data_IF_170019634783
#
_entry.id   IF_170019634783
#
_cell.length_a   1.000
_cell.length_b   1.000
_cell.length_c   1.000
_cell.angle_alpha   90.00
_cell.angle_beta   90.00
_cell.angle_gamma   90.00
#
_symmetry.space_group_name_H-M   'P 1'
#
loop_
_entity.id
_entity.type
_entity.pdbx_description
1 polymer ?
#
# COMPACT_ATOMS: atom_id res chain seq x y z
N UNK A 1 -10.48 22.57 1.23
CA UNK A 1 -10.89 21.14 0.78
C UNK A 1 -11.52 20.99 0.18
N UNK A 2 -11.85 20.26 -0.50
CA UNK A 2 -13.24 19.86 -1.52
C UNK A 2 -13.85 18.69 -1.36
N UNK A 3 -13.79 18.01 -0.36
CA UNK A 3 -14.40 16.41 0.48
C UNK A 3 -14.99 16.75 1.23
N UNK A 4 -16.21 16.51 1.68
CA UNK A 4 -17.51 17.31 2.66
C UNK A 4 -17.36 15.91 3.48
N UNK A 5 -17.66 14.36 2.39
CA UNK A 5 -18.45 13.17 3.46
C UNK A 5 -17.44 12.35 2.54
N UNK A 6 -16.60 11.90 1.57
CA UNK A 6 -15.69 10.97 0.99
C UNK A 6 -15.00 10.94 2.00
N UNK A 7 -14.56 9.78 2.35
CA UNK A 7 -13.24 8.77 2.72
C UNK A 7 -12.20 9.09 1.65
N UNK A 8 -11.46 10.28 1.76
CA UNK A 8 -9.65 11.05 1.56
C UNK A 8 -8.36 9.52 1.15
N UNK A 9 -8.31 8.91 0.42
CA UNK A 9 -7.11 8.09 0.42
C UNK A 9 -6.29 8.03 -0.40
N UNK A 10 -4.74 8.20 0.07
CA UNK A 10 -3.91 9.15 -0.19
C UNK A 10 -2.76 7.99 -0.66
N UNK A 11 -2.09 7.74 -1.45
CA UNK A 11 -1.10 6.92 -2.11
C UNK A 11 0.26 7.11 -1.58
N UNK A 12 0.68 6.16 -0.58
CA UNK A 12 2.73 6.26 -0.77
C UNK A 12 3.45 6.15 -1.84
N UNK A 13 3.75 7.17 -2.47
CA UNK A 13 4.48 7.09 -3.47
C UNK A 13 5.88 6.12 -3.38
N UNK A 14 6.61 5.54 -4.01
CA UNK A 14 7.92 4.59 -4.60
C UNK A 14 9.16 5.35 -3.46
N UNK A 15 9.31 3.84 -2.62
CA UNK A 15 10.43 4.78 -1.66
C UNK A 15 10.10 5.60 -0.26
N UNK A 16 8.69 5.82 -0.35
CA UNK A 16 8.32 6.83 0.65
C UNK A 16 7.82 5.43 2.17
N UNK A 17 7.92 4.64 1.58
CA UNK A 17 7.39 3.11 2.81
C UNK A 17 8.21 2.09 2.60
N UNK A 18 9.87 2.56 2.60
CA UNK A 18 11.01 1.35 1.78
C UNK A 18 11.17 0.61 3.56
N UNK A 19 10.86 1.03 4.91
CA UNK A 19 11.02 0.28 6.24
C UNK A 19 9.88 1.25 6.88
N UNK A 20 9.18 0.04 8.37
CA UNK A 20 8.00 0.72 8.62
C UNK A 20 8.39 2.73 9.24
N UNK A 21 9.65 2.76 9.68
CA UNK A 21 9.82 4.18 10.33
C UNK A 21 9.43 4.84 9.20
N UNK A 22 10.15 4.79 7.95
CA UNK A 22 10.00 6.15 7.00
C UNK A 22 8.31 5.75 6.62
N UNK A 23 7.51 4.86 6.61
CA UNK A 23 6.09 4.26 6.76
C UNK A 23 5.31 5.68 6.93
N UNK A 24 5.59 5.82 8.57
CA UNK A 24 4.98 6.20 9.74
C UNK A 24 5.27 7.58 9.45
N UNK A 25 6.32 8.21 9.24
CA UNK A 25 6.48 9.88 9.26
C UNK A 25 5.83 10.29 8.23
N UNK A 26 5.90 9.57 6.55
CA UNK A 26 5.52 10.15 5.78
C UNK A 26 3.63 9.51 6.00
N UNK A 27 3.33 8.53 6.50
CA UNK A 27 1.96 8.97 6.45
C UNK A 27 1.63 9.45 7.00
N UNK A 28 1.64 10.09 8.36
CA UNK A 28 1.63 10.77 8.87
C UNK A 28 1.81 12.59 8.27
N UNK A 29 2.15 12.73 7.70
CA UNK A 29 2.60 13.76 6.99
C UNK A 29 1.18 13.80 6.03
N UNK A 30 0.93 13.07 5.18
CA UNK A 30 -0.38 12.75 4.20
C UNK A 30 -1.45 13.07 5.63
N UNK A 31 -1.39 12.78 6.13
CA UNK A 31 -2.55 12.90 6.60
C UNK A 31 -2.85 13.81 7.62
N UNK A 32 -1.66 14.24 8.09
CA UNK A 32 -1.74 15.80 8.96
C UNK A 32 -1.85 16.90 8.14
N UNK A 33 -0.86 17.07 6.77
CA UNK A 33 -0.76 18.36 5.93
C UNK A 33 -1.76 18.13 5.04
N UNK A 34 -1.69 16.43 4.10
CA UNK A 34 -2.34 16.90 3.16
C UNK A 34 -4.15 16.09 3.08
N UNK A 35 -4.58 16.20 4.86
CA UNK A 35 -5.67 15.70 5.11
C UNK A 35 -6.20 14.49 5.09
N UNK A 36 -4.83 13.35 4.57
CA UNK A 36 -5.64 12.06 3.76
C UNK A 36 -6.48 11.43 5.31
N UNK A 37 -7.30 10.68 5.52
CA UNK A 37 -7.64 9.54 6.10
C UNK A 37 -7.36 8.18 5.81
N UNK A 38 -6.87 8.01 5.04
CA UNK A 38 -6.13 6.19 5.01
C UNK A 38 -4.84 6.25 3.86
N UNK A 39 -4.19 5.57 4.03
CA UNK A 39 -3.27 5.72 2.80
C UNK A 39 -3.01 4.09 2.37
N UNK A 40 -2.37 4.67 0.94
CA UNK A 40 -2.59 3.05 -0.04
C UNK A 40 -0.87 3.18 0.01
N UNK A 41 -0.51 1.87 0.18
CA UNK A 41 1.00 1.29 -0.23
C UNK A 41 0.70 -0.11 -1.36
N UNK A 42 2.16 0.05 -1.54
CA UNK A 42 1.79 -1.21 -3.05
C UNK A 42 3.17 -2.04 -2.69
N UNK A 43 2.44 -3.25 -2.57
CA UNK A 43 3.52 -5.10 -1.92
C UNK A 43 2.56 -6.08 -1.31
N UNK A 44 2.61 -7.47 -1.67
CA UNK A 44 2.09 -8.27 -0.83
C UNK A 44 2.61 -8.50 0.38
N UNK A 45 3.16 -9.64 0.93
CA UNK A 45 3.90 -10.16 2.43
C UNK A 45 5.10 -9.42 2.89
N UNK A 46 5.80 -8.95 2.01
CA UNK A 46 6.83 -7.91 2.19
C UNK A 46 6.33 -6.76 3.04
N UNK A 47 5.05 -6.33 2.40
CA UNK A 47 4.63 -4.72 3.31
C UNK A 47 3.72 -5.39 4.80
N UNK A 48 3.96 -6.58 5.45
CA UNK A 48 3.13 -6.83 6.50
C UNK A 48 3.77 -6.10 7.51
N UNK A 49 4.64 -6.46 7.78
CA UNK A 49 5.42 -5.59 9.39
C UNK A 49 4.90 -4.03 8.75
N UNK A 50 5.47 -3.67 7.78
CA UNK A 50 5.15 -2.02 7.52
C UNK A 50 3.17 -1.51 7.42
N UNK A 51 2.48 -2.99 7.55
CA UNK A 51 1.31 -2.03 7.53
C UNK A 51 0.77 -2.79 9.61
N UNK A 52 1.28 -3.47 9.83
CA UNK A 52 1.22 -3.53 11.03
C UNK A 52 1.55 -2.84 11.76
N UNK A 53 2.80 -1.76 11.97
CA UNK A 53 3.20 -0.85 11.82
C UNK A 53 2.37 0.56 11.93
N UNK A 54 1.60 0.59 11.06
CA UNK A 54 1.24 1.69 10.96
C UNK A 54 -0.26 1.93 11.52
N UNK A 55 -0.81 0.13 10.80
CA UNK A 55 -2.07 0.52 11.94
C UNK A 55 -2.20 0.28 13.32
N UNK A 56 -1.08 -0.14 13.76
CA UNK A 56 -0.50 -0.30 15.33
C UNK A 56 -0.82 1.19 16.02
N UNK A 57 -0.46 2.00 14.98
CA UNK A 57 -0.68 3.26 15.38
C UNK A 57 -1.16 4.33 15.00
N UNK A 58 -3.07 3.76 14.37
CA UNK A 58 -3.90 3.97 14.00
C UNK A 58 -4.22 4.49 12.81
N UNK A 59 -3.14 4.15 12.04
CA UNK A 59 -3.08 5.12 10.49
C UNK A 59 -3.69 3.76 9.36
N UNK A 60 -5.05 3.98 9.31
CA UNK A 60 -5.32 2.66 8.43
C UNK A 60 -5.13 2.59 6.45
N UNK A 61 -4.93 1.54 6.37
CA UNK A 61 -3.53 1.52 5.32
C UNK A 61 -5.25 0.60 4.40
N UNK A 62 -4.93 0.96 3.27
CA UNK A 62 -5.23 0.37 1.65
C UNK A 62 -4.34 -0.46 1.11
N UNK A 63 -3.78 -2.18 1.39
CA UNK A 63 -3.22 -2.33 0.75
C UNK A 63 -3.32 -2.68 -0.98
N UNK A 64 -2.31 -2.39 -1.82
CA UNK A 64 -2.69 -2.81 -3.22
C UNK A 64 -1.50 -3.83 -3.90
N UNK A 65 -2.12 -5.08 -4.22
CA UNK A 65 -1.25 -6.28 -4.43
C UNK A 65 -1.60 -5.98 -6.06
N UNK A 66 -1.33 -7.47 -6.71
CA UNK A 66 -1.23 -7.41 -8.15
C UNK A 66 -0.52 -6.70 -8.93
N UNK A 67 -1.01 -6.45 -9.77
CA UNK A 67 -0.07 -5.23 -10.72
C UNK A 67 0.03 -4.05 -10.04
N UNK A 68 0.98 -4.02 -9.73
CA UNK A 68 1.51 -2.91 -8.66
C UNK A 68 2.05 -2.13 -9.50
N UNK A 69 2.08 -0.60 -9.99
CA UNK A 69 2.75 0.36 -11.12
C UNK A 69 3.76 0.81 -10.86
N UNK A 70 4.34 1.02 -9.31
CA UNK A 70 5.57 1.63 -8.79
C UNK A 70 6.76 0.17 -9.41
N UNK A 71 6.44 -1.15 -9.36
CA UNK A 71 7.53 -1.86 -10.01
C UNK A 71 7.27 -2.12 -11.01
N UNK A 72 6.70 -1.24 -12.11
CA UNK A 72 6.62 -1.37 -13.22
C UNK A 72 8.12 -1.87 -14.59
N UNK A 73 8.81 -1.03 -13.71
CA UNK A 73 10.67 -1.89 -14.26
C UNK A 73 10.84 -3.45 -13.93
N UNK A 74 10.55 -3.67 -12.76
CA UNK A 74 11.28 -5.42 -12.04
C UNK A 74 9.68 -6.20 -13.16
N UNK A 75 8.50 -5.48 -13.24
CA UNK A 75 7.62 -6.11 -13.65
C UNK A 75 7.67 -6.41 -15.49
N UNK A 76 8.05 -5.63 -16.07
CA UNK A 76 8.42 -5.40 -17.52
C UNK A 76 7.77 -4.89 -18.08
N UNK A 77 6.52 -4.34 -17.63
CA UNK A 77 5.84 -3.42 -18.45
C UNK A 77 4.23 -3.62 -17.46
N UNK A 78 3.35 -2.88 -18.03
CA UNK A 78 1.90 -3.10 -17.19
C UNK A 78 1.42 -4.84 -17.45
N UNK A 79 1.24 -5.94 -17.12
CA UNK A 79 1.17 -7.03 -17.24
C UNK A 79 0.26 -7.90 -16.09
N UNK A 80 -0.80 -8.74 -16.71
CA UNK A 80 -2.11 -9.11 -16.19
C UNK A 80 -1.18 -10.08 -14.87
N UNK A 81 -1.39 -10.16 -13.71
CA UNK A 81 -0.50 -10.64 -12.30
C UNK A 81 -1.76 -11.86 -12.11
N UNK A 82 -1.59 -12.87 -11.56
CA UNK A 82 -2.53 -13.65 -11.07
C UNK A 82 -2.89 -14.80 -11.77
N UNK A 83 -2.03 -14.92 -13.07
CA UNK A 83 -2.58 -16.05 -14.12
C UNK A 83 -1.65 -17.58 -13.66
N UNK A 84 -2.42 -18.25 -13.76
CA UNK A 84 -2.20 -19.78 -13.32
C UNK A 84 -2.44 -19.95 -11.77
N UNK A 85 -2.44 -21.09 -11.30
CA UNK A 85 -3.33 -21.35 -10.07
C UNK A 85 -1.93 -20.85 -8.97
N UNK A 86 -0.57 -21.09 -9.32
CA UNK A 86 0.67 -20.72 -8.37
C UNK A 86 0.68 -19.60 -8.34
N UNK A 87 0.51 -18.29 -8.75
CA UNK A 87 0.47 -17.04 -9.14
C UNK A 87 -1.30 -16.47 -8.37
N UNK A 88 -2.15 -16.98 -8.60
CA UNK A 88 -3.18 -17.16 -7.56
C UNK A 88 -3.20 -17.14 -6.55
N UNK A 89 -2.62 -18.29 -6.42
CA UNK A 89 -2.11 -18.81 -4.85
C UNK A 89 -1.78 -17.83 -4.16
N UNK A 90 -0.58 -17.07 -4.18
CA UNK A 90 0.73 -16.52 -3.84
C UNK A 90 -0.12 -15.05 -3.92
N UNK A 91 -0.85 -14.48 -4.34
CA UNK A 91 -1.53 -13.40 -4.38
C UNK A 91 -2.63 -13.48 -3.84
N UNK A 92 -3.39 -14.55 -3.33
CA UNK A 92 -4.10 -15.08 -2.33
C UNK A 92 -3.64 -15.00 -0.67
N UNK A 93 -2.45 -15.53 -0.72
CA UNK A 93 -1.29 -15.51 0.43
C UNK A 93 -1.16 -14.00 1.01
N UNK A 94 -1.17 -13.57 0.10
CA UNK A 94 -0.70 -12.15 0.14
C UNK A 94 -1.64 -10.95 0.44
N UNK A 95 -2.72 -11.60 -0.13
CA UNK A 95 -3.85 -10.86 0.58
C UNK A 95 -4.43 -10.99 1.97
N UNK A 96 -4.19 -12.43 2.37
CA UNK A 96 -4.38 -13.01 3.77
C UNK A 96 -3.71 -12.25 4.77
N UNK A 97 -2.33 -11.98 4.22
CA UNK A 97 -1.05 -11.54 5.39
C UNK A 97 -1.17 -10.83 5.17
N UNK A 98 -1.69 -9.60 4.69
CA UNK A 98 -2.02 -7.81 4.86
C UNK A 98 -3.77 -7.67 5.83
#
# INVERSE_FOLDING_TARGET
RVAESALVMADMPYMSYRNPEHALENAARLMQEGGAQMVKLEGGAIQVDTVHELTARGIPVCAHIGLTPQSVHKLGGYRVQGRGEQAAEAMLRDALAL
#
